data_IF_319862082826
#
_entry.id   IF_319862082826
#
_cell.length_a   1.000
_cell.length_b   1.000
_cell.length_c   1.000
_cell.angle_alpha   90.00
_cell.angle_beta   90.00
_cell.angle_gamma   90.00
#
_symmetry.space_group_name_H-M   'P 1'
#
loop_
_entity.id
_entity.type
_entity.pdbx_description
1 polymer ?
#
# COMPACT_ATOMS: atom_id res chain seq x y z
N UNK A 2 8.82 -2.33 3.27
CA UNK A 2 9.92 -3.09 3.83
C UNK A 2 10.16 -4.35 3.00
N UNK A 3 10.70 -5.40 3.60
CA UNK A 3 11.02 -6.63 2.88
C UNK A 3 9.77 -7.28 2.30
N UNK A 4 9.97 -8.33 1.51
CA UNK A 4 8.93 -9.27 1.16
C UNK A 4 9.45 -10.66 1.42
N UNK A 5 8.55 -11.63 1.34
CA UNK A 5 8.91 -13.02 1.49
C UNK A 5 8.15 -13.86 0.48
N UNK A 6 8.43 -15.15 0.47
CA UNK A 6 7.80 -16.13 -0.38
C UNK A 6 6.73 -16.87 0.41
N UNK A 7 5.80 -17.53 -0.28
CA UNK A 7 4.81 -18.33 0.46
C UNK A 7 5.39 -19.57 1.09
N UNK A 8 6.51 -20.08 0.57
CA UNK A 8 7.05 -21.33 1.08
C UNK A 8 7.71 -21.14 2.43
N UNK A 9 8.49 -20.06 2.58
CA UNK A 9 9.10 -19.77 3.88
C UNK A 9 8.06 -19.44 4.93
N UNK A 10 6.88 -19.00 4.50
CA UNK A 10 5.87 -18.58 5.44
C UNK A 10 5.32 -19.76 6.24
N UNK A 11 5.20 -20.92 5.61
CA UNK A 11 4.76 -22.10 6.34
C UNK A 11 5.71 -22.41 7.48
N UNK A 12 7.00 -22.23 7.26
CA UNK A 12 7.97 -22.43 8.33
C UNK A 12 7.87 -21.33 9.36
N UNK A 13 7.71 -20.09 8.91
CA UNK A 13 7.62 -18.95 9.81
C UNK A 13 6.39 -18.98 10.68
N UNK A 14 5.36 -19.70 10.25
CA UNK A 14 4.06 -19.69 10.90
C UNK A 14 4.00 -20.42 12.22
N UNK A 15 4.65 -21.58 12.34
CA UNK A 15 4.34 -22.56 13.39
C UNK A 15 4.45 -21.99 14.80
N UNK A 16 5.18 -20.89 14.98
CA UNK A 16 5.25 -20.19 16.24
C UNK A 16 4.48 -18.89 16.11
N UNK A 17 3.58 -18.65 17.05
CA UNK A 17 2.70 -17.48 17.00
C UNK A 17 3.38 -16.22 17.48
N UNK A 18 4.44 -15.83 16.77
CA UNK A 18 5.09 -14.54 16.94
C UNK A 18 4.99 -13.70 15.67
N UNK A 19 4.34 -14.22 14.63
CA UNK A 19 4.20 -13.55 13.35
C UNK A 19 2.72 -13.27 13.12
N UNK A 20 2.32 -12.05 13.37
CA UNK A 20 0.91 -11.68 13.39
C UNK A 20 0.51 -11.29 11.98
N UNK A 21 -0.40 -12.05 11.41
CA UNK A 21 -0.76 -11.90 10.01
C UNK A 21 -2.01 -11.03 9.90
N UNK A 22 -1.99 -10.12 8.93
CA UNK A 22 -3.13 -9.25 8.63
C UNK A 22 -3.52 -9.44 7.18
N UNK A 23 -4.82 -9.57 6.93
CA UNK A 23 -5.34 -9.57 5.57
C UNK A 23 -5.90 -8.20 5.23
N UNK A 24 -5.71 -7.79 3.98
CA UNK A 24 -6.16 -6.48 3.52
C UNK A 24 -6.63 -6.64 2.08
N UNK A 25 -7.95 -6.66 1.89
CA UNK A 25 -8.58 -6.90 0.60
C UNK A 25 -9.74 -5.95 0.40
N UNK A 26 -9.54 -4.68 0.73
CA UNK A 26 -10.59 -3.71 0.48
C UNK A 26 -10.76 -3.56 -1.03
N UNK A 27 -11.98 -3.76 -1.51
CA UNK A 27 -12.28 -3.62 -2.92
C UNK A 27 -12.77 -2.21 -3.20
N UNK A 28 -12.73 -1.85 -4.47
CA UNK A 28 -13.17 -0.52 -4.84
C UNK A 28 -14.69 -0.42 -4.72
N UNK A 29 -15.24 0.76 -4.41
CA UNK A 29 -16.69 0.91 -4.23
C UNK A 29 -17.42 1.17 -5.54
N UNK A 30 -17.11 0.40 -6.56
CA UNK A 30 -17.79 0.50 -7.84
C UNK A 30 -18.93 -0.50 -7.90
N UNK A 31 -19.87 -0.32 -8.82
CA UNK A 31 -20.99 -1.24 -8.93
C UNK A 31 -20.62 -2.66 -9.35
N UNK A 32 -19.38 -2.89 -9.80
CA UNK A 32 -18.99 -4.23 -10.22
C UNK A 32 -18.82 -5.15 -9.00
N UNK A 33 -17.89 -4.81 -8.12
CA UNK A 33 -17.61 -5.61 -6.94
C UNK A 33 -18.66 -5.44 -5.84
N UNK A 34 -19.68 -4.61 -6.06
CA UNK A 34 -20.76 -4.46 -5.09
C UNK A 34 -21.37 -5.83 -4.79
N UNK A 35 -21.33 -6.21 -3.52
CA UNK A 35 -21.62 -7.56 -3.12
C UNK A 35 -20.42 -8.47 -3.14
N UNK A 36 -19.21 -7.92 -3.06
CA UNK A 36 -17.98 -8.69 -2.94
C UNK A 36 -17.15 -8.00 -1.84
N UNK A 37 -17.40 -8.39 -0.59
CA UNK A 37 -16.81 -7.77 0.57
C UNK A 37 -15.58 -8.56 1.01
N UNK A 38 -14.76 -7.91 1.84
CA UNK A 38 -13.66 -8.56 2.52
C UNK A 38 -14.14 -9.29 3.77
N UNK A 39 -14.74 -8.55 4.69
CA UNK A 39 -15.12 -9.10 5.98
C UNK A 39 -16.11 -10.25 5.85
N UNK A 40 -16.90 -10.25 4.79
CA UNK A 40 -17.84 -11.35 4.58
C UNK A 40 -17.16 -12.52 3.89
N UNK A 41 -16.13 -12.26 3.10
CA UNK A 41 -15.31 -13.31 2.52
C UNK A 41 -14.12 -13.67 3.40
N UNK A 42 -13.74 -12.79 4.31
CA UNK A 42 -12.60 -13.06 5.17
C UNK A 42 -12.92 -14.10 6.22
N UNK A 43 -14.14 -14.09 6.74
CA UNK A 43 -14.56 -15.02 7.77
C UNK A 43 -15.12 -16.31 7.21
N UNK A 44 -14.72 -16.67 6.01
CA UNK A 44 -15.07 -17.92 5.36
C UNK A 44 -13.84 -18.66 4.85
N UNK A 45 -12.73 -17.95 4.63
CA UNK A 45 -11.50 -18.56 4.16
C UNK A 45 -10.35 -17.59 4.44
N UNK A 46 -9.40 -18.02 5.25
CA UNK A 46 -8.26 -17.20 5.63
C UNK A 46 -7.15 -18.13 6.09
N UNK A 47 -6.09 -17.52 6.64
CA UNK A 47 -4.85 -18.20 6.93
C UNK A 47 -4.73 -18.33 8.45
N UNK A 48 -4.09 -19.39 8.99
CA UNK A 48 -4.29 -19.69 10.42
C UNK A 48 -3.59 -18.72 11.34
N UNK A 49 -4.31 -17.64 11.65
CA UNK A 49 -3.82 -16.57 12.49
C UNK A 49 -4.07 -15.22 11.86
N UNK A 50 -4.56 -15.22 10.62
CA UNK A 50 -4.76 -13.99 9.90
C UNK A 50 -5.85 -13.16 10.57
N UNK A 51 -5.72 -11.84 10.44
CA UNK A 51 -6.62 -10.89 11.07
C UNK A 51 -7.01 -9.84 10.06
N UNK A 52 -8.14 -9.18 10.31
CA UNK A 52 -8.59 -8.10 9.46
C UNK A 52 -8.22 -6.75 10.06
N UNK A 53 -8.08 -5.76 9.19
CA UNK A 53 -7.90 -4.36 9.57
C UNK A 53 -8.95 -3.53 8.83
N UNK A 54 -9.74 -2.78 9.58
CA UNK A 54 -10.83 -1.97 9.02
C UNK A 54 -10.28 -0.63 8.57
N UNK A 55 -9.80 -0.58 7.32
CA UNK A 55 -9.36 0.68 6.75
C UNK A 55 -10.53 1.63 6.55
N UNK A 56 -11.76 1.11 6.54
CA UNK A 56 -12.94 1.95 6.43
C UNK A 56 -13.39 2.48 7.79
N UNK A 57 -13.07 1.78 8.87
CA UNK A 57 -13.44 2.19 10.21
C UNK A 57 -12.28 2.78 11.00
N UNK A 58 -11.05 2.36 10.71
CA UNK A 58 -9.88 2.96 11.35
C UNK A 58 -9.84 4.45 11.05
N UNK A 59 -9.77 4.78 9.76
CA UNK A 59 -9.84 6.16 9.28
C UNK A 59 -11.31 6.49 9.02
N UNK A 60 -12.08 6.65 10.08
CA UNK A 60 -13.50 6.98 9.97
C UNK A 60 -13.68 8.48 9.73
N UNK A 61 -12.96 9.33 10.47
CA UNK A 61 -13.08 10.78 10.26
C UNK A 61 -12.22 11.33 9.14
N UNK A 62 -12.70 11.30 7.89
CA UNK A 62 -11.90 11.83 6.80
C UNK A 62 -12.75 12.00 5.55
N UNK A 63 -12.47 13.06 4.79
CA UNK A 63 -13.17 13.28 3.53
C UNK A 63 -12.81 12.19 2.52
N UNK A 64 -11.53 12.11 2.16
CA UNK A 64 -11.02 10.94 1.47
C UNK A 64 -11.09 9.75 2.41
N UNK A 65 -11.85 8.70 2.08
CA UNK A 65 -12.12 7.65 3.08
C UNK A 65 -10.90 6.86 3.52
N UNK A 66 -9.91 6.65 2.66
CA UNK A 66 -8.69 5.94 3.03
C UNK A 66 -7.57 6.91 3.40
N UNK A 67 -7.83 7.77 4.37
CA UNK A 67 -6.84 8.69 4.89
C UNK A 67 -6.10 8.01 6.04
N UNK A 68 -4.91 8.51 6.35
CA UNK A 68 -4.11 7.86 7.37
C UNK A 68 -4.67 8.22 8.75
N UNK A 69 -5.07 7.24 9.56
CA UNK A 69 -5.68 7.57 10.85
C UNK A 69 -4.65 8.05 11.86
N UNK A 70 -5.14 8.36 13.05
CA UNK A 70 -4.30 8.91 14.08
C UNK A 70 -3.54 7.79 14.78
N UNK A 71 -2.49 8.12 15.54
CA UNK A 71 -1.75 7.09 16.27
C UNK A 71 -2.45 6.59 17.54
N UNK A 72 -3.65 7.07 17.83
CA UNK A 72 -4.37 6.72 19.05
C UNK A 72 -5.82 6.38 18.77
N UNK A 73 -6.21 6.30 17.50
CA UNK A 73 -7.30 5.46 17.05
C UNK A 73 -6.79 4.19 16.39
N UNK A 74 -5.47 3.94 16.48
CA UNK A 74 -4.79 2.84 15.82
C UNK A 74 -4.13 1.91 16.82
N UNK A 75 -3.32 2.48 17.71
CA UNK A 75 -2.72 1.74 18.80
C UNK A 75 -3.79 1.03 19.62
N UNK A 76 -4.84 1.78 19.95
CA UNK A 76 -5.91 1.29 20.82
C UNK A 76 -6.96 0.50 20.06
N UNK A 77 -6.62 0.02 18.87
CA UNK A 77 -7.33 -1.07 18.23
C UNK A 77 -6.42 -2.23 17.91
N UNK A 78 -5.16 -1.99 17.59
CA UNK A 78 -4.24 -3.10 17.42
C UNK A 78 -3.87 -3.75 18.74
N UNK A 79 -4.16 -3.10 19.86
CA UNK A 79 -4.14 -3.84 21.12
C UNK A 79 -5.28 -4.84 21.17
N UNK A 80 -6.41 -4.49 20.57
CA UNK A 80 -7.53 -5.39 20.37
C UNK A 80 -7.27 -6.48 19.33
N UNK A 81 -6.11 -6.45 18.68
CA UNK A 81 -5.72 -7.47 17.72
C UNK A 81 -4.52 -8.29 18.16
N UNK A 82 -3.84 -7.93 19.24
CA UNK A 82 -2.86 -8.81 19.84
C UNK A 82 -1.43 -8.49 19.50
N UNK A 83 -1.21 -7.62 18.51
CA UNK A 83 0.15 -7.33 18.07
C UNK A 83 0.85 -6.49 19.13
N UNK A 84 2.18 -6.66 19.21
CA UNK A 84 3.01 -5.91 20.14
C UNK A 84 3.96 -5.00 19.35
N UNK A 85 4.71 -4.18 20.09
CA UNK A 85 5.58 -3.17 19.51
C UNK A 85 6.64 -3.76 18.59
N UNK A 86 7.17 -4.92 18.95
CA UNK A 86 8.25 -5.57 18.22
C UNK A 86 7.81 -6.92 17.66
N UNK A 87 6.51 -7.07 17.43
CA UNK A 87 5.95 -8.30 16.88
C UNK A 87 6.09 -8.27 15.37
N UNK A 88 6.80 -9.18 14.72
CA UNK A 88 6.83 -9.19 13.26
C UNK A 88 5.46 -9.51 12.70
N UNK A 89 5.22 -9.00 11.50
CA UNK A 89 3.91 -9.09 10.86
C UNK A 89 4.09 -9.39 9.37
N UNK A 90 3.04 -9.93 8.79
CA UNK A 90 3.03 -10.40 7.41
C UNK A 90 1.67 -10.06 6.84
N UNK A 91 1.63 -9.83 5.53
CA UNK A 91 0.45 -9.29 4.87
C UNK A 91 0.19 -10.09 3.60
N UNK A 92 -1.08 -10.22 3.28
CA UNK A 92 -1.50 -10.85 2.03
C UNK A 92 -2.81 -10.23 1.60
N UNK A 93 -3.00 -10.19 0.29
CA UNK A 93 -4.24 -9.72 -0.33
C UNK A 93 -4.73 -10.77 -1.31
N UNK A 94 -6.04 -11.01 -1.31
CA UNK A 94 -6.61 -12.00 -2.21
C UNK A 94 -6.53 -11.52 -3.65
N UNK A 95 -6.86 -10.25 -3.88
CA UNK A 95 -6.41 -9.60 -5.10
C UNK A 95 -4.90 -9.58 -5.09
N UNK A 96 -4.29 -9.51 -6.27
CA UNK A 96 -2.87 -9.78 -6.36
C UNK A 96 -1.97 -8.89 -5.55
N UNK A 97 -1.79 -7.64 -5.98
CA UNK A 97 -0.88 -6.71 -5.33
C UNK A 97 -1.60 -5.38 -5.14
N UNK A 98 -2.91 -5.45 -4.95
CA UNK A 98 -3.74 -4.26 -5.08
C UNK A 98 -3.73 -3.43 -3.81
N UNK A 99 -4.23 -3.99 -2.70
CA UNK A 99 -4.56 -3.24 -1.49
C UNK A 99 -3.67 -3.59 -0.31
N UNK A 100 -2.53 -4.20 -0.55
CA UNK A 100 -1.69 -4.68 0.52
C UNK A 100 -0.77 -3.63 1.10
N UNK A 101 0.10 -3.05 0.26
CA UNK A 101 1.15 -2.16 0.77
C UNK A 101 0.66 -0.93 1.50
N UNK A 102 -0.62 -0.58 1.41
CA UNK A 102 -1.12 0.55 2.20
C UNK A 102 -0.88 0.29 3.67
N UNK A 103 -1.14 -0.92 4.11
CA UNK A 103 -0.91 -1.28 5.50
C UNK A 103 0.57 -1.33 5.84
N UNK A 104 1.40 -1.73 4.89
CA UNK A 104 2.84 -1.79 5.16
C UNK A 104 3.38 -0.38 5.37
N UNK A 105 3.08 0.52 4.43
CA UNK A 105 3.39 1.92 4.60
C UNK A 105 2.85 2.45 5.92
N UNK A 106 1.64 2.04 6.28
CA UNK A 106 1.03 2.49 7.51
C UNK A 106 1.85 2.08 8.72
N UNK A 107 2.32 0.83 8.73
CA UNK A 107 3.18 0.39 9.82
C UNK A 107 4.51 1.12 9.79
N UNK A 108 4.98 1.47 8.59
CA UNK A 108 6.26 2.16 8.50
C UNK A 108 6.17 3.55 9.10
N UNK A 109 5.00 4.19 8.97
CA UNK A 109 4.77 5.48 9.60
C UNK A 109 5.02 5.42 11.10
N UNK A 110 4.72 4.28 11.72
CA UNK A 110 4.66 4.17 13.17
C UNK A 110 5.82 3.34 13.73
N UNK A 111 6.98 3.47 13.12
CA UNK A 111 8.18 2.90 13.70
C UNK A 111 8.20 1.40 13.78
N UNK A 112 7.32 0.71 13.05
CA UNK A 112 7.24 -0.74 13.08
C UNK A 112 8.05 -1.29 11.92
N UNK A 113 9.26 -1.73 12.23
CA UNK A 113 10.02 -2.58 11.35
C UNK A 113 9.53 -4.01 11.51
N UNK A 114 10.30 -4.98 11.00
CA UNK A 114 9.93 -6.39 11.09
C UNK A 114 8.62 -6.65 10.33
N UNK A 115 8.47 -5.96 9.20
CA UNK A 115 7.27 -6.02 8.38
C UNK A 115 7.63 -6.53 7.00
N UNK A 116 6.79 -7.42 6.47
CA UNK A 116 7.02 -8.03 5.18
C UNK A 116 5.68 -8.29 4.52
N UNK A 117 5.72 -8.44 3.20
CA UNK A 117 4.53 -8.66 2.39
C UNK A 117 4.71 -9.88 1.51
N UNK A 118 3.63 -10.64 1.37
CA UNK A 118 3.64 -11.87 0.61
C UNK A 118 3.62 -11.60 -0.88
N UNK A 119 4.61 -12.13 -1.59
CA UNK A 119 4.74 -11.87 -3.02
C UNK A 119 3.54 -12.39 -3.80
N UNK A 120 3.38 -13.71 -3.83
CA UNK A 120 2.37 -14.35 -4.65
C UNK A 120 1.34 -15.11 -3.84
N UNK A 121 0.11 -14.60 -3.83
CA UNK A 121 -0.97 -15.28 -3.16
C UNK A 121 -1.34 -16.57 -3.84
N UNK A 122 -1.44 -16.56 -5.17
CA UNK A 122 -1.95 -17.70 -5.91
C UNK A 122 -1.05 -18.91 -5.76
N UNK A 123 0.24 -18.72 -5.52
CA UNK A 123 1.11 -19.83 -5.23
C UNK A 123 0.86 -20.40 -3.84
N UNK A 124 0.48 -19.54 -2.89
CA UNK A 124 0.10 -20.07 -1.59
C UNK A 124 -1.14 -20.92 -1.71
N UNK A 125 -2.03 -20.58 -2.62
CA UNK A 125 -3.21 -21.40 -2.84
C UNK A 125 -2.84 -22.77 -3.39
N UNK A 126 -1.75 -22.87 -4.15
CA UNK A 126 -1.29 -24.12 -4.72
C UNK A 126 -0.15 -24.73 -3.92
N UNK A 127 -0.15 -24.56 -2.60
CA UNK A 127 0.78 -25.28 -1.77
C UNK A 127 0.25 -26.68 -1.48
N UNK A 128 1.11 -27.61 -1.06
CA UNK A 128 0.60 -28.90 -0.59
C UNK A 128 0.09 -28.82 0.84
N UNK A 129 0.75 -28.01 1.65
CA UNK A 129 0.41 -27.93 3.05
C UNK A 129 1.52 -27.30 3.86
N UNK A 130 1.44 -27.54 5.17
CA UNK A 130 2.28 -26.90 6.17
C UNK A 130 3.03 -28.02 6.90
N UNK A 131 4.22 -27.78 7.45
CA UNK A 131 4.83 -28.80 8.32
C UNK A 131 3.97 -29.12 9.52
N UNK A 132 3.51 -28.09 10.22
CA UNK A 132 2.40 -28.28 11.14
C UNK A 132 1.15 -28.61 10.34
N UNK A 133 0.18 -29.22 11.00
CA UNK A 133 -0.98 -29.79 10.34
C UNK A 133 -0.57 -30.73 9.19
N UNK A 134 0.41 -31.61 9.41
CA UNK A 134 0.96 -32.34 8.27
C UNK A 134 0.02 -33.40 7.73
N UNK A 135 -0.62 -34.16 8.63
CA UNK A 135 -1.52 -35.21 8.22
C UNK A 135 -2.67 -34.70 7.38
N UNK A 136 -3.03 -33.41 7.50
CA UNK A 136 -4.07 -32.80 6.69
C UNK A 136 -3.44 -32.12 5.48
N UNK A 137 -3.40 -32.84 4.38
CA UNK A 137 -2.85 -32.31 3.14
C UNK A 137 -3.90 -31.47 2.44
N UNK A 138 -3.50 -30.28 2.01
CA UNK A 138 -4.29 -29.32 1.23
C UNK A 138 -5.33 -28.60 2.09
N UNK A 139 -5.55 -29.02 3.33
CA UNK A 139 -6.14 -28.23 4.38
C UNK A 139 -5.05 -27.91 5.38
N UNK A 140 -5.29 -26.91 6.20
CA UNK A 140 -4.27 -26.38 7.10
C UNK A 140 -3.68 -25.13 6.51
N UNK A 141 -3.64 -25.05 5.18
CA UNK A 141 -3.30 -23.79 4.55
C UNK A 141 -4.38 -22.77 4.84
N UNK A 142 -5.63 -23.21 4.91
CA UNK A 142 -6.77 -22.36 5.20
C UNK A 142 -7.27 -22.63 6.61
N UNK A 143 -8.16 -21.75 7.05
CA UNK A 143 -8.85 -21.86 8.34
C UNK A 143 -10.29 -21.45 8.07
N UNK A 144 -11.12 -22.44 7.70
CA UNK A 144 -12.51 -22.20 7.31
C UNK A 144 -13.39 -22.30 8.55
N UNK A 145 -13.36 -21.25 9.35
CA UNK A 145 -14.15 -21.17 10.57
C UNK A 145 -14.20 -19.71 10.99
N UNK A 146 -15.20 -19.37 11.80
CA UNK A 146 -15.35 -17.99 12.23
C UNK A 146 -14.19 -17.62 13.14
N UNK A 147 -13.66 -16.40 13.06
CA UNK A 147 -12.61 -15.99 14.00
C UNK A 147 -13.15 -15.89 15.41
N UNK A 148 -12.46 -16.57 16.32
CA UNK A 148 -12.95 -16.75 17.67
C UNK A 148 -12.47 -15.73 18.69
N UNK A 149 -11.88 -16.21 19.77
CA UNK A 149 -11.53 -15.40 20.93
C UNK A 149 -10.08 -14.95 20.78
N UNK A 150 -9.88 -13.63 20.74
CA UNK A 150 -8.56 -13.03 20.64
C UNK A 150 -8.23 -12.43 21.99
N UNK A 151 -7.33 -13.07 22.73
CA UNK A 151 -6.90 -12.50 23.99
C UNK A 151 -6.13 -11.21 23.69
N UNK A 152 -6.46 -10.09 24.33
CA UNK A 152 -5.90 -8.81 23.89
C UNK A 152 -4.44 -8.70 24.28
N UNK A 153 -3.76 -7.74 23.67
CA UNK A 153 -2.32 -7.63 23.88
C UNK A 153 -2.01 -7.11 25.28
N UNK A 154 -0.86 -7.52 25.77
CA UNK A 154 -0.34 -7.04 27.03
C UNK A 154 1.14 -7.38 27.08
N UNK A 155 2.05 -6.42 27.28
CA UNK A 155 1.88 -4.95 27.30
C UNK A 155 1.35 -4.45 25.97
N UNK A 156 0.70 -3.29 25.98
CA UNK A 156 -0.01 -2.84 24.80
C UNK A 156 0.94 -2.27 23.76
N UNK A 157 0.44 -2.18 22.53
CA UNK A 157 1.15 -1.49 21.47
C UNK A 157 1.46 -0.07 21.91
N UNK A 158 2.65 0.40 21.56
CA UNK A 158 3.03 1.77 21.84
C UNK A 158 4.05 2.18 20.79
N UNK A 159 3.64 3.10 19.91
CA UNK A 159 4.55 3.60 18.91
C UNK A 159 5.55 4.55 19.56
N UNK A 160 6.82 4.31 19.31
CA UNK A 160 7.86 5.16 19.86
C UNK A 160 8.13 6.39 19.00
N UNK A 161 8.01 6.27 17.69
CA UNK A 161 8.58 7.24 16.75
C UNK A 161 7.51 8.00 15.97
N UNK A 162 6.66 7.32 15.22
CA UNK A 162 5.52 7.93 14.54
C UNK A 162 5.99 8.94 13.49
N UNK A 163 7.04 8.57 12.75
CA UNK A 163 7.66 9.46 11.79
C UNK A 163 6.64 9.91 10.73
N UNK A 164 6.25 11.18 10.68
CA UNK A 164 5.26 11.62 9.69
C UNK A 164 5.85 12.28 8.44
N UNK A 165 7.15 12.53 8.40
CA UNK A 165 7.75 13.16 7.22
C UNK A 165 7.55 12.33 5.96
N UNK A 166 7.25 11.05 6.10
CA UNK A 166 6.99 10.17 4.98
C UNK A 166 5.69 10.47 4.27
N UNK A 167 4.82 11.28 4.87
CA UNK A 167 3.56 11.68 4.25
C UNK A 167 3.57 13.18 4.08
N UNK A 168 2.86 13.67 3.08
CA UNK A 168 2.89 15.07 2.68
C UNK A 168 1.47 15.58 2.57
N UNK A 169 1.23 16.75 3.13
CA UNK A 169 -0.08 17.37 3.02
C UNK A 169 -0.31 17.85 1.59
N UNK A 170 -1.58 18.12 1.27
CA UNK A 170 -1.91 18.74 -0.01
C UNK A 170 -1.21 20.09 -0.15
N UNK A 171 -0.99 20.78 0.96
CA UNK A 171 -0.16 21.98 0.92
C UNK A 171 1.26 21.64 0.50
N UNK A 172 1.78 20.51 0.98
CA UNK A 172 3.15 20.12 0.67
C UNK A 172 3.35 19.76 -0.79
N UNK A 173 2.27 19.54 -1.54
CA UNK A 173 2.36 19.27 -2.97
C UNK A 173 1.91 20.47 -3.80
N UNK A 174 1.03 21.32 -3.27
CA UNK A 174 0.75 22.61 -3.89
C UNK A 174 1.89 23.59 -3.69
N UNK A 175 2.83 23.28 -2.80
CA UNK A 175 4.01 24.11 -2.58
C UNK A 175 5.10 23.86 -3.61
N UNK A 176 4.75 23.24 -4.74
CA UNK A 176 5.58 23.30 -5.93
C UNK A 176 5.44 24.65 -6.63
N UNK A 177 4.61 25.55 -6.07
CA UNK A 177 4.41 26.87 -6.67
C UNK A 177 5.69 27.67 -6.69
N UNK A 178 6.67 27.33 -5.85
CA UNK A 178 7.98 27.95 -5.90
C UNK A 178 8.60 27.79 -7.28
N UNK A 179 8.28 26.68 -7.95
CA UNK A 179 8.75 26.43 -9.31
C UNK A 179 7.68 25.63 -10.02
N UNK A 180 6.85 26.32 -10.82
CA UNK A 180 5.66 25.73 -11.42
C UNK A 180 5.74 25.50 -12.92
N UNK A 181 6.93 25.62 -13.52
CA UNK A 181 7.11 25.39 -14.96
C UNK A 181 7.55 23.97 -15.29
N UNK A 182 7.17 22.98 -14.47
CA UNK A 182 7.45 21.59 -14.79
C UNK A 182 8.91 21.21 -14.64
N UNK A 183 9.34 20.23 -15.45
CA UNK A 183 10.73 19.80 -15.41
C UNK A 183 11.66 20.94 -15.74
N UNK A 184 11.23 21.87 -16.61
CA UNK A 184 12.01 23.06 -16.88
C UNK A 184 12.24 23.93 -15.66
N UNK A 185 11.38 23.83 -14.65
CA UNK A 185 11.55 24.52 -13.38
C UNK A 185 12.09 23.59 -12.30
N UNK A 186 12.76 22.52 -12.67
CA UNK A 186 13.43 21.62 -11.73
C UNK A 186 12.44 20.85 -10.87
N UNK A 187 11.21 20.66 -11.35
CA UNK A 187 10.36 19.65 -10.74
C UNK A 187 10.95 18.26 -10.98
N UNK A 188 11.67 18.08 -12.09
CA UNK A 188 12.42 16.86 -12.34
C UNK A 188 13.76 16.82 -11.60
N UNK A 189 14.18 17.95 -11.01
CA UNK A 189 15.38 17.99 -10.18
C UNK A 189 15.08 18.14 -8.69
N UNK A 190 13.97 18.76 -8.32
CA UNK A 190 13.68 19.04 -6.92
C UNK A 190 12.95 17.87 -6.25
N UNK A 191 11.79 17.49 -6.79
CA UNK A 191 10.94 16.44 -6.22
C UNK A 191 10.46 15.57 -7.37
N UNK A 192 10.97 14.35 -7.46
CA UNK A 192 10.62 13.43 -8.54
C UNK A 192 9.27 12.79 -8.21
N UNK A 193 8.19 13.51 -8.53
CA UNK A 193 6.85 12.96 -8.34
C UNK A 193 6.67 11.71 -9.18
N UNK A 194 5.81 10.81 -8.70
CA UNK A 194 5.32 9.69 -9.50
C UNK A 194 3.83 9.57 -9.26
N UNK A 195 3.11 9.12 -10.28
CA UNK A 195 1.68 8.87 -10.20
C UNK A 195 1.44 7.42 -10.62
N UNK A 196 0.77 6.66 -9.75
CA UNK A 196 0.34 5.32 -10.09
C UNK A 196 -0.94 5.31 -10.92
N UNK A 197 -1.38 6.46 -11.44
CA UNK A 197 -2.50 6.47 -12.35
C UNK A 197 -2.08 5.86 -13.68
N UNK A 198 -3.02 5.27 -14.43
CA UNK A 198 -2.67 4.71 -15.74
C UNK A 198 -2.18 5.76 -16.72
N UNK A 199 -1.46 5.29 -17.73
CA UNK A 199 -1.02 6.15 -18.82
C UNK A 199 -2.21 6.72 -19.61
N UNK A 200 -3.39 6.11 -19.49
CA UNK A 200 -4.58 6.71 -20.07
C UNK A 200 -5.13 7.83 -19.23
N UNK A 201 -5.03 7.72 -17.91
CA UNK A 201 -5.43 8.78 -16.99
C UNK A 201 -4.38 9.88 -16.86
N UNK A 202 -3.36 9.87 -17.72
CA UNK A 202 -2.38 10.93 -17.82
C UNK A 202 -1.94 11.01 -19.27
N UNK A 203 -1.03 11.94 -19.55
CA UNK A 203 -0.61 12.20 -20.92
C UNK A 203 -1.82 12.57 -21.79
N UNK A 204 -2.83 13.18 -21.18
CA UNK A 204 -4.09 13.42 -21.85
C UNK A 204 -5.24 13.51 -20.86
N UNK A 205 -6.30 12.75 -21.11
CA UNK A 205 -7.47 12.75 -20.25
C UNK A 205 -8.18 11.42 -20.36
N UNK A 206 -8.56 10.88 -19.20
CA UNK A 206 -9.34 9.65 -19.13
C UNK A 206 -10.36 9.78 -18.00
N UNK A 207 -11.40 8.96 -18.05
CA UNK A 207 -12.46 8.99 -17.06
C UNK A 207 -11.94 8.74 -15.65
N UNK A 208 -12.10 9.71 -14.77
CA UNK A 208 -11.77 9.55 -13.36
C UNK A 208 -12.84 8.70 -12.68
N UNK A 209 -12.57 8.24 -11.46
CA UNK A 209 -13.61 7.49 -10.74
C UNK A 209 -14.81 8.36 -10.39
N UNK A 210 -14.58 9.49 -9.73
CA UNK A 210 -15.61 10.51 -9.53
C UNK A 210 -15.58 11.40 -10.77
N UNK A 211 -16.28 10.96 -11.82
CA UNK A 211 -16.10 11.54 -13.16
C UNK A 211 -16.93 12.80 -13.30
N UNK A 212 -16.50 13.83 -12.56
CA UNK A 212 -16.97 15.20 -12.75
C UNK A 212 -15.81 16.19 -12.83
N UNK A 213 -14.62 15.83 -12.34
CA UNK A 213 -13.43 16.65 -12.40
C UNK A 213 -12.51 16.09 -13.48
N UNK A 214 -11.30 16.65 -13.55
CA UNK A 214 -10.39 16.38 -14.66
C UNK A 214 -9.53 15.17 -14.37
N UNK A 215 -8.60 14.88 -15.28
CA UNK A 215 -7.66 13.78 -15.12
C UNK A 215 -6.47 14.05 -16.02
N UNK A 216 -5.27 13.74 -15.52
CA UNK A 216 -4.06 14.06 -16.26
C UNK A 216 -2.77 13.64 -15.58
N UNK A 217 -1.79 14.55 -15.59
CA UNK A 217 -0.44 14.24 -15.11
C UNK A 217 0.14 15.52 -14.51
N UNK A 218 0.05 15.66 -13.20
CA UNK A 218 0.40 16.88 -12.47
C UNK A 218 1.84 17.28 -12.77
N UNK A 219 2.25 18.49 -12.39
CA UNK A 219 3.51 19.06 -12.89
C UNK A 219 4.73 18.26 -12.47
N UNK A 220 5.54 17.89 -13.46
CA UNK A 220 6.83 17.28 -13.20
C UNK A 220 6.73 15.95 -12.48
N UNK A 221 6.21 14.93 -13.15
CA UNK A 221 5.92 13.64 -12.51
C UNK A 221 6.30 12.52 -13.47
N UNK A 222 7.41 11.85 -13.18
CA UNK A 222 7.76 10.62 -13.90
C UNK A 222 6.71 9.57 -13.58
N UNK A 223 5.86 9.27 -14.54
CA UNK A 223 4.71 8.40 -14.34
C UNK A 223 5.10 6.96 -14.57
N UNK A 224 4.98 6.13 -13.54
CA UNK A 224 5.20 4.69 -13.61
C UNK A 224 3.91 4.02 -13.21
N UNK A 225 3.43 3.11 -14.05
CA UNK A 225 2.08 2.59 -13.92
C UNK A 225 2.08 1.21 -13.25
N UNK A 226 0.88 0.71 -13.03
CA UNK A 226 0.68 -0.48 -12.19
C UNK A 226 1.28 -1.75 -12.79
N UNK A 227 0.88 -2.20 -13.99
CA UNK A 227 1.43 -3.47 -14.50
C UNK A 227 2.90 -3.41 -14.85
N UNK A 228 3.51 -2.22 -14.85
CA UNK A 228 4.90 -2.09 -15.24
C UNK A 228 5.88 -2.76 -14.29
N UNK A 229 5.41 -3.23 -13.13
CA UNK A 229 6.21 -4.00 -12.19
C UNK A 229 5.58 -5.35 -11.86
N UNK A 230 4.26 -5.44 -11.96
CA UNK A 230 3.52 -6.65 -11.61
C UNK A 230 3.39 -7.52 -12.84
N UNK A 231 3.39 -8.83 -12.62
CA UNK A 231 3.16 -9.79 -13.70
C UNK A 231 2.22 -10.88 -13.15
N UNK A 232 0.94 -10.58 -13.21
CA UNK A 232 -0.17 -11.52 -13.02
C UNK A 232 -0.38 -12.03 -11.59
N UNK A 233 0.61 -11.92 -10.71
CA UNK A 233 0.32 -12.17 -9.31
C UNK A 233 1.23 -11.54 -8.29
N UNK A 234 2.23 -10.76 -8.70
CA UNK A 234 3.30 -10.42 -7.80
C UNK A 234 4.30 -9.51 -8.46
N UNK A 235 5.30 -9.09 -7.68
CA UNK A 235 6.33 -8.17 -8.13
C UNK A 235 7.36 -8.88 -9.00
N UNK A 236 8.18 -8.07 -9.66
CA UNK A 236 9.27 -8.53 -10.49
C UNK A 236 10.55 -8.64 -9.67
N UNK A 237 11.63 -9.06 -10.32
CA UNK A 237 12.89 -9.25 -9.64
C UNK A 237 13.41 -7.91 -9.13
N UNK A 238 14.29 -7.93 -8.13
CA UNK A 238 14.94 -6.68 -7.71
C UNK A 238 15.67 -6.01 -8.85
N UNK A 239 16.45 -6.78 -9.62
CA UNK A 239 17.06 -6.23 -10.83
C UNK A 239 15.99 -5.85 -11.84
N UNK A 240 14.86 -6.57 -11.86
CA UNK A 240 13.77 -6.20 -12.76
C UNK A 240 13.27 -4.80 -12.48
N UNK A 241 13.02 -4.48 -11.21
CA UNK A 241 12.56 -3.14 -10.87
C UNK A 241 13.67 -2.10 -11.06
N UNK A 242 14.91 -2.46 -10.71
CA UNK A 242 16.02 -1.54 -10.92
C UNK A 242 16.13 -1.16 -12.39
N UNK A 243 15.91 -2.12 -13.28
CA UNK A 243 15.95 -1.83 -14.70
C UNK A 243 14.70 -1.08 -15.14
N UNK A 244 13.55 -1.38 -14.54
CA UNK A 244 12.32 -0.70 -14.91
C UNK A 244 12.41 0.78 -14.60
N UNK A 245 13.14 1.13 -13.55
CA UNK A 245 13.27 2.54 -13.17
C UNK A 245 14.42 3.19 -13.90
N UNK A 246 15.62 2.62 -13.81
CA UNK A 246 16.77 3.25 -14.45
C UNK A 246 16.64 3.29 -15.97
N UNK A 247 15.83 2.41 -16.55
CA UNK A 247 15.54 2.51 -17.98
C UNK A 247 14.78 3.79 -18.28
N UNK A 248 13.98 4.25 -17.32
CA UNK A 248 13.44 5.60 -17.32
C UNK A 248 14.38 6.51 -16.55
N UNK A 249 13.99 7.75 -16.38
CA UNK A 249 14.72 8.66 -15.53
C UNK A 249 14.48 8.47 -14.06
N UNK A 250 13.75 7.42 -13.66
CA UNK A 250 13.47 7.18 -12.25
C UNK A 250 14.75 6.73 -11.57
N UNK A 251 15.32 7.61 -10.76
CA UNK A 251 16.55 7.31 -10.05
C UNK A 251 16.53 8.07 -8.73
N UNK A 252 16.88 7.36 -7.67
CA UNK A 252 16.85 7.93 -6.34
C UNK A 252 17.98 8.89 -6.09
N UNK A 253 17.95 10.03 -6.77
CA UNK A 253 18.93 11.10 -6.59
C UNK A 253 18.38 12.30 -5.85
N UNK A 254 17.06 12.50 -5.84
CA UNK A 254 16.42 13.65 -5.22
C UNK A 254 15.19 13.20 -4.44
N UNK A 255 14.49 14.11 -3.78
CA UNK A 255 13.26 13.74 -3.08
C UNK A 255 12.25 13.15 -4.05
N UNK A 256 11.46 12.20 -3.53
CA UNK A 256 10.60 11.38 -4.36
C UNK A 256 9.28 11.14 -3.62
N UNK A 257 8.18 11.29 -4.34
CA UNK A 257 6.83 11.27 -3.78
C UNK A 257 5.92 10.55 -4.77
N UNK A 258 4.92 9.85 -4.25
CA UNK A 258 4.00 9.03 -5.03
C UNK A 258 2.58 9.57 -4.94
N UNK A 259 1.74 9.09 -5.87
CA UNK A 259 0.39 9.60 -6.03
C UNK A 259 -0.48 8.54 -6.67
N UNK A 260 -1.73 8.44 -6.23
CA UNK A 260 -2.80 7.77 -6.97
C UNK A 260 -4.10 7.98 -6.20
N UNK A 261 -5.18 7.44 -6.75
CA UNK A 261 -6.49 7.56 -6.13
C UNK A 261 -6.52 7.01 -4.73
N UNK A 262 -6.78 7.86 -3.73
CA UNK A 262 -6.90 7.53 -2.33
C UNK A 262 -5.59 7.10 -1.67
N UNK A 263 -4.49 7.00 -2.43
CA UNK A 263 -3.28 6.43 -1.89
C UNK A 263 -3.32 4.94 -1.67
N UNK A 264 -4.44 4.28 -1.97
CA UNK A 264 -4.59 2.87 -1.64
C UNK A 264 -3.67 2.01 -2.49
N UNK A 265 -3.23 2.50 -3.64
CA UNK A 265 -2.29 1.79 -4.49
C UNK A 265 -1.07 2.64 -4.83
N UNK A 266 -0.95 3.84 -4.25
CA UNK A 266 0.25 4.62 -4.44
C UNK A 266 1.40 4.09 -3.61
N UNK A 267 1.09 3.35 -2.54
CA UNK A 267 2.13 2.74 -1.71
C UNK A 267 2.83 1.59 -2.40
N UNK A 268 2.27 1.05 -3.49
CA UNK A 268 2.99 0.09 -4.30
C UNK A 268 4.27 0.70 -4.82
N UNK A 269 4.24 2.00 -5.11
CA UNK A 269 5.37 2.73 -5.65
C UNK A 269 6.16 3.31 -4.49
N UNK A 270 5.97 2.77 -3.29
CA UNK A 270 6.95 2.83 -2.23
C UNK A 270 7.56 1.48 -1.95
N UNK A 271 6.74 0.43 -2.06
CA UNK A 271 7.22 -0.92 -1.83
C UNK A 271 8.22 -1.35 -2.88
N UNK A 272 7.90 -1.14 -4.16
CA UNK A 272 8.83 -1.50 -5.22
C UNK A 272 10.14 -0.73 -5.09
N UNK A 273 10.06 0.50 -4.58
CA UNK A 273 11.26 1.30 -4.44
C UNK A 273 12.14 0.76 -3.33
N UNK A 274 11.54 0.43 -2.19
CA UNK A 274 12.30 -0.23 -1.13
C UNK A 274 12.89 -1.54 -1.62
N UNK A 275 12.19 -2.22 -2.52
CA UNK A 275 12.69 -3.46 -3.09
C UNK A 275 13.93 -3.18 -3.93
N UNK A 276 13.90 -2.15 -4.75
CA UNK A 276 15.02 -1.84 -5.61
C UNK A 276 16.10 -1.08 -4.86
N UNK A 277 15.69 -0.04 -4.13
CA UNK A 277 16.58 0.72 -3.27
C UNK A 277 16.84 2.12 -3.76
N UNK A 278 15.97 2.64 -4.62
CA UNK A 278 16.22 3.94 -5.27
C UNK A 278 15.61 5.00 -4.35
N UNK A 279 16.39 5.37 -3.35
CA UNK A 279 16.02 6.42 -2.41
C UNK A 279 16.48 6.08 -1.01
N UNK A 280 15.56 6.11 -0.06
CA UNK A 280 15.87 5.76 1.31
C UNK A 280 14.55 5.52 2.03
N UNK A 281 14.54 4.53 2.91
CA UNK A 281 13.32 4.16 3.62
C UNK A 281 12.73 5.32 4.42
N UNK A 282 13.56 6.26 4.87
CA UNK A 282 13.13 7.39 5.68
C UNK A 282 12.76 8.61 4.85
N UNK A 283 12.84 8.53 3.52
CA UNK A 283 12.63 9.68 2.65
C UNK A 283 11.59 9.45 1.57
N UNK A 284 11.47 8.22 1.07
CA UNK A 284 10.61 8.00 -0.09
C UNK A 284 9.16 8.18 0.30
N UNK A 285 8.74 9.44 0.36
CA UNK A 285 7.47 9.80 0.95
C UNK A 285 6.32 9.48 0.01
N UNK A 286 5.10 9.75 0.47
CA UNK A 286 3.88 9.38 -0.22
C UNK A 286 2.82 10.43 0.06
N UNK A 287 2.07 10.81 -0.98
CA UNK A 287 1.01 11.81 -0.86
C UNK A 287 -0.33 11.09 -0.83
N UNK A 288 -0.93 10.98 0.36
CA UNK A 288 -2.17 10.24 0.49
C UNK A 288 -3.29 10.90 -0.30
N UNK A 289 -3.28 12.22 -0.36
CA UNK A 289 -4.15 12.90 -1.29
C UNK A 289 -3.83 12.50 -2.72
N UNK A 290 -4.85 12.59 -3.57
CA UNK A 290 -4.80 12.07 -4.92
C UNK A 290 -5.02 13.19 -5.92
N UNK A 291 -5.18 12.79 -7.18
CA UNK A 291 -5.79 13.68 -8.15
C UNK A 291 -7.17 14.12 -7.70
N UNK A 292 -7.86 13.31 -6.89
CA UNK A 292 -9.15 13.73 -6.36
C UNK A 292 -9.00 14.98 -5.50
N UNK A 293 -7.88 15.11 -4.80
CA UNK A 293 -7.61 16.34 -4.07
C UNK A 293 -7.05 17.42 -4.98
N UNK A 294 -6.15 17.04 -5.89
CA UNK A 294 -5.50 18.01 -6.75
C UNK A 294 -6.45 18.62 -7.78
N UNK A 295 -7.65 18.07 -7.94
CA UNK A 295 -8.65 18.61 -8.84
C UNK A 295 -9.84 19.21 -8.10
N UNK A 296 -10.21 18.64 -6.94
CA UNK A 296 -11.35 19.13 -6.19
C UNK A 296 -10.99 20.27 -5.25
N UNK A 297 -9.75 20.36 -4.78
CA UNK A 297 -9.33 21.30 -3.76
C UNK A 297 -7.99 21.94 -4.09
N UNK A 298 -7.82 22.37 -5.34
CA UNK A 298 -6.56 22.94 -5.78
C UNK A 298 -6.82 23.86 -6.96
N UNK A 299 -5.78 24.50 -7.49
CA UNK A 299 -5.98 25.49 -8.57
C UNK A 299 -6.41 24.86 -9.89
N UNK A 300 -6.58 25.71 -10.90
CA UNK A 300 -7.06 25.30 -12.23
C UNK A 300 -5.92 25.20 -13.24
N UNK A 301 -4.77 25.80 -12.95
CA UNK A 301 -3.64 25.80 -13.88
C UNK A 301 -2.70 24.62 -13.64
N UNK A 302 -2.80 23.97 -12.49
CA UNK A 302 -1.90 22.85 -12.18
C UNK A 302 -2.14 21.65 -13.09
N UNK A 303 -3.36 21.48 -13.61
CA UNK A 303 -3.70 20.27 -14.35
C UNK A 303 -2.87 20.21 -15.63
N UNK A 304 -2.57 18.99 -16.06
CA UNK A 304 -1.84 18.75 -17.30
C UNK A 304 -2.81 18.82 -18.48
N UNK A 305 -2.26 18.82 -19.69
CA UNK A 305 -3.08 19.02 -20.88
C UNK A 305 -3.82 17.74 -21.26
N UNK A 306 -4.91 17.93 -22.01
CA UNK A 306 -5.66 16.82 -22.59
C UNK A 306 -5.15 16.54 -24.00
N UNK A 307 -5.90 15.74 -24.76
CA UNK A 307 -5.56 15.42 -26.13
C UNK A 307 -5.49 16.69 -26.98
#
# INVERSE_FOLDING_TARGET
>A
MSKLISPAELAKRLSSKETKIFDATWYLPTPANVGKNAYDNYMKKRIPGALYFDIDAVNTPSKFPHMLPSPQTFENELTKLGVSSDSPIVVYDTQGVFSGPRLVWTFKVFGHDNVQFLNGFEAYTQLPGIPSRPDAYTWGIWDTQVPGKIDPADPPYKVTKARPELVKSFEDVLAIVEKHNGDGAKIRNEVTFIDARPNGRFTGKDAEPRAELSSGHVPGAYSIAFPEVVENGKFKSPEELKALFASKGIDGSKPIISMCGSGVTACVIDLALEIAGIGSRDTNAVYDGSWTEWAQRAPTKYIVKEENLNEANRA
#
